data_IF_922708234151
#
_entry.id   IF_922708234151
#
_cell.length_a   1.000
_cell.length_b   1.000
_cell.length_c   1.000
_cell.angle_alpha   90.00
_cell.angle_beta   90.00
_cell.angle_gamma   90.00
#
_symmetry.space_group_name_H-M   'P 1'
#
loop_
_entity.id
_entity.type
_entity.pdbx_description
1 polymer ?
#
# COMPACT_ATOMS: atom_id res chain seq x y z
N UNK A 1 -4.74 -35.85 9.44
CA UNK A 1 -4.61 -34.34 9.72
C UNK A 1 -3.05 -34.04 9.43
N UNK A 2 -2.39 -34.07 8.71
CA UNK A 2 -1.19 -34.37 7.85
C UNK A 2 -0.63 -33.43 7.44
N UNK A 3 -1.59 -32.16 6.79
CA UNK A 3 -1.74 -31.27 5.41
C UNK A 3 -1.08 -29.89 6.37
N UNK A 4 -0.68 -30.39 7.51
CA UNK A 4 -0.62 -28.58 8.31
C UNK A 4 1.08 -28.69 9.06
N UNK A 5 1.71 -29.68 9.16
CA UNK A 5 3.25 -29.80 9.65
C UNK A 5 4.00 -29.46 8.41
N UNK A 6 4.19 -29.92 7.38
CA UNK A 6 4.85 -30.35 6.06
C UNK A 6 4.50 -28.21 5.26
N UNK A 7 3.08 -27.61 6.09
CA UNK A 7 3.14 -26.21 5.14
C UNK A 7 3.63 -25.23 5.94
N UNK A 8 3.52 -25.93 7.17
CA UNK A 8 4.39 -24.34 8.41
C UNK A 8 5.99 -24.63 7.71
N UNK A 9 6.86 -25.48 7.76
CA UNK A 9 7.91 -26.31 8.01
C UNK A 9 8.62 -25.54 6.35
N UNK A 10 7.51 -25.63 5.21
CA UNK A 10 8.37 -24.94 4.12
C UNK A 10 7.71 -23.61 4.38
N UNK A 11 6.57 -23.29 4.99
CA UNK A 11 7.07 -21.31 5.28
C UNK A 11 7.94 -21.31 5.78
N UNK A 12 8.28 -21.73 6.92
CA UNK A 12 9.76 -21.25 7.95
C UNK A 12 10.89 -21.17 7.27
N UNK A 13 10.93 -22.49 6.21
CA UNK A 13 12.03 -22.17 5.17
C UNK A 13 12.08 -20.85 4.30
N UNK A 14 10.88 -21.28 3.80
CA UNK A 14 10.98 -19.56 2.69
C UNK A 14 11.02 -18.54 3.76
N UNK A 15 10.47 -18.03 5.05
CA UNK A 15 10.99 -17.13 6.01
C UNK A 15 12.35 -16.91 5.98
N UNK A 16 12.84 -17.81 6.21
CA UNK A 16 14.80 -17.64 6.81
C UNK A 16 15.25 -16.91 5.17
N UNK A 17 15.11 -17.84 4.28
CA UNK A 17 15.75 -17.60 3.05
C UNK A 17 15.20 -15.75 2.10
N UNK A 18 13.77 -15.73 2.27
CA UNK A 18 13.25 -14.26 2.51
C UNK A 18 14.14 -13.52 3.04
N UNK A 19 14.44 -13.48 4.11
CA UNK A 19 14.88 -12.56 5.64
C UNK A 19 16.37 -12.46 4.87
N UNK A 20 17.39 -13.39 4.88
CA UNK A 20 18.39 -13.67 3.89
C UNK A 20 18.44 -12.65 3.24
N UNK A 21 18.21 -13.08 2.54
CA UNK A 21 17.74 -11.40 0.66
C UNK A 21 17.85 -10.29 0.84
N UNK A 22 16.49 -9.81 2.21
CA UNK A 22 16.21 -8.84 2.35
C UNK A 22 17.54 -8.43 3.14
N UNK A 23 18.23 -8.91 3.95
CA UNK A 23 19.56 -8.86 4.94
C UNK A 23 20.35 -8.45 3.77
N UNK A 24 20.52 -8.97 2.94
CA UNK A 24 21.83 -8.72 2.12
C UNK A 24 21.29 -7.41 1.16
N UNK A 25 20.50 -7.26 0.50
CA UNK A 25 20.27 -6.07 -0.36
C UNK A 25 20.36 -4.61 0.31
N UNK A 26 19.80 -4.73 1.80
CA UNK A 26 20.07 -3.56 2.52
C UNK A 26 21.54 -3.34 2.65
N UNK A 27 22.32 -4.43 3.12
CA UNK A 27 23.63 -3.74 3.43
C UNK A 27 24.20 -3.63 1.66
N UNK A 28 23.90 -3.94 0.90
CA UNK A 28 23.92 -3.56 -0.53
C UNK A 28 23.82 -2.54 -1.21
N UNK A 29 22.55 -1.71 -0.49
CA UNK A 29 22.44 -0.49 -0.42
C UNK A 29 22.79 0.55 0.21
N UNK A 30 23.47 0.15 1.45
CA UNK A 30 23.60 1.11 2.20
C UNK A 30 25.63 0.82 1.48
N UNK A 31 25.99 -0.24 1.37
CA UNK A 31 27.60 0.32 0.48
C UNK A 31 27.58 0.79 -0.62
N UNK A 32 26.71 1.03 -1.49
CA UNK A 32 26.25 2.15 -2.82
C UNK A 32 25.99 3.43 -2.53
N UNK A 33 25.45 3.99 -1.42
CA UNK A 33 24.74 5.04 -0.89
C UNK A 33 26.13 5.66 -0.44
N UNK A 34 27.02 4.52 0.61
CA UNK A 34 28.75 5.31 1.29
C UNK A 34 29.54 5.89 0.08
N UNK A 35 29.34 4.75 -1.14
CA UNK A 35 30.24 4.96 -1.92
C UNK A 35 30.13 6.21 -3.02
N UNK A 36 28.76 6.79 -3.04
CA UNK A 36 28.61 7.61 -3.64
C UNK A 36 28.35 9.32 -2.97
N UNK A 37 28.71 9.67 -1.75
CA UNK A 37 28.81 10.52 -1.13
C UNK A 37 30.15 10.91 -0.80
N UNK A 38 30.03 12.56 -1.30
CA UNK A 38 31.71 13.77 -1.38
C UNK A 38 31.28 13.64 0.10
N UNK A 39 32.94 13.38 0.82
CA UNK A 39 33.13 13.42 2.08
C UNK A 39 33.29 15.15 2.46
N UNK A 40 31.61 14.86 3.22
CA UNK A 40 31.78 16.07 4.49
C UNK A 40 31.80 15.76 5.67
N UNK A 41 33.04 15.87 6.25
CA UNK A 41 33.50 15.78 7.62
C UNK A 41 32.37 15.92 8.46
N UNK A 42 32.06 15.16 9.39
CA UNK A 42 30.89 15.89 10.49
C UNK A 42 30.65 14.67 11.74
N UNK A 43 31.40 14.10 12.93
CA UNK A 43 31.00 13.70 13.75
C UNK A 43 30.23 12.05 13.56
N UNK A 44 31.08 11.40 13.77
CA UNK A 44 30.67 9.84 14.69
C UNK A 44 29.53 9.58 15.55
N UNK A 45 29.05 8.52 15.19
CA UNK A 45 28.96 7.26 16.11
C UNK A 45 27.84 7.19 16.47
N UNK A 46 26.54 6.00 15.82
CA UNK A 46 26.02 5.11 17.15
C UNK A 46 25.12 4.47 16.49
N UNK A 47 26.08 3.12 16.61
CA UNK A 47 25.35 1.88 15.65
C UNK A 47 25.02 1.17 16.74
N UNK A 48 23.57 1.58 16.66
CA UNK A 48 22.78 0.19 17.46
C UNK A 48 22.84 -0.81 17.19
N UNK A 49 23.33 -2.07 18.46
CA UNK A 49 23.31 -3.21 17.92
C UNK A 49 21.81 -3.63 18.44
N UNK A 50 20.31 -3.88 17.72
CA UNK A 50 19.67 -5.21 18.34
C UNK A 50 19.96 -6.27 18.51
N UNK A 51 20.10 -6.45 19.75
CA UNK A 51 19.77 -8.02 20.40
C UNK A 51 18.34 -8.44 20.91
N UNK A 52 18.25 -8.94 19.83
CA UNK A 52 16.86 -10.19 20.51
C UNK A 52 17.04 -10.77 21.31
N UNK A 53 16.67 -10.70 22.49
CA UNK A 53 16.54 -11.87 23.51
C UNK A 53 14.51 -11.72 23.81
N UNK A 54 14.39 -13.08 23.64
CA UNK A 54 12.93 -13.45 23.78
C UNK A 54 12.53 -13.10 25.36
N UNK A 55 11.64 -12.80 26.11
CA UNK A 55 10.95 -12.40 27.46
C UNK A 55 10.30 -13.98 28.07
N UNK A 56 10.93 -13.83 29.19
CA UNK A 56 10.13 -15.16 30.23
C UNK A 56 9.98 -14.25 31.20
N UNK A 57 8.51 -14.46 31.71
CA UNK A 57 7.44 -13.70 33.24
C UNK A 57 8.21 -13.89 34.26
N UNK A 58 8.69 -13.18 34.64
CA UNK A 58 7.94 -12.66 36.04
C UNK A 58 7.43 -11.01 36.20
N UNK A 59 5.98 -11.29 36.94
CA UNK A 59 4.75 -10.41 37.71
C UNK A 59 5.87 -9.35 39.01
N UNK A 60 6.19 -8.40 38.86
CA UNK A 60 6.72 -7.32 39.62
C UNK A 60 6.23 -6.22 39.98
N UNK A 61 4.86 -6.10 40.55
CA UNK A 61 3.69 -4.93 40.97
C UNK A 61 4.83 -3.96 41.83
N UNK A 62 5.82 -3.20 40.92
CA UNK A 62 6.51 -1.98 41.50
C UNK A 62 6.48 -0.40 40.55
N UNK A 63 5.67 0.33 40.47
CA UNK A 63 5.68 1.54 40.47
C UNK A 63 6.22 2.34 40.13
N UNK A 64 7.84 2.48 39.14
CA UNK A 64 8.54 4.02 38.92
C UNK A 64 8.76 4.45 37.77
N UNK A 65 8.03 5.27 36.93
CA UNK A 65 9.00 6.51 36.45
C UNK A 65 9.46 5.20 35.09
N UNK A 66 8.97 5.55 33.74
CA UNK A 66 9.17 5.85 32.58
C UNK A 66 8.23 6.39 31.76
N UNK A 67 7.71 7.62 31.35
CA UNK A 67 6.48 7.78 30.55
C UNK A 67 7.57 8.39 29.52
N UNK A 68 9.11 8.33 29.43
CA UNK A 68 9.42 9.03 28.05
C UNK A 68 9.16 8.69 27.19
N UNK A 69 8.78 7.41 26.48
CA UNK A 69 8.33 7.04 25.51
C UNK A 69 6.95 7.24 24.68
N UNK A 70 6.06 7.83 25.60
CA UNK A 70 4.85 8.44 25.30
C UNK A 70 5.00 10.11 24.14
N UNK A 71 6.11 10.83 24.73
CA UNK A 71 6.46 12.20 23.85
C UNK A 71 6.79 11.57 22.68
N UNK A 72 6.99 10.67 21.91
CA UNK A 72 7.77 10.30 20.66
C UNK A 72 6.97 10.83 19.79
N UNK A 73 7.11 11.70 18.77
CA UNK A 73 6.31 12.10 17.64
C UNK A 73 6.68 11.24 16.95
N UNK A 74 5.07 10.50 16.48
CA UNK A 74 5.29 10.10 15.12
C UNK A 74 5.52 10.16 13.54
N UNK A 75 6.64 9.77 13.72
CA UNK A 75 8.06 10.02 12.22
C UNK A 75 6.74 10.46 10.90
N UNK A 76 5.81 9.72 11.17
CA UNK A 76 4.49 10.04 9.77
C UNK A 76 3.69 10.99 9.71
N UNK A 77 4.83 12.11 9.45
CA UNK A 77 4.44 13.17 8.48
C UNK A 77 4.19 12.61 7.02
N UNK A 78 3.79 11.57 6.64
CA UNK A 78 3.35 11.71 5.38
C UNK A 78 1.97 11.56 5.23
N UNK A 79 1.31 13.25 5.00
CA UNK A 79 -0.16 13.65 4.76
C UNK A 79 -0.40 12.10 3.56
N UNK A 80 -1.64 11.68 3.72
CA UNK A 80 -2.30 11.27 2.64
C UNK A 80 -2.52 11.68 1.24
N UNK A 81 -1.90 11.43 0.61
CA UNK A 81 -2.04 11.65 -0.95
C UNK A 81 -3.34 12.14 -1.25
N UNK A 82 -3.86 12.85 -1.66
CA UNK A 82 -5.14 13.15 -2.48
C UNK A 82 -5.49 12.52 -3.35
N UNK A 83 -6.66 11.89 -3.56
CA UNK A 83 -7.00 10.63 -4.55
C UNK A 83 -7.27 11.56 -5.79
N UNK A 84 -6.40 11.10 -7.08
CA UNK A 84 -6.05 12.10 -7.94
C UNK A 84 -5.21 11.34 -8.67
N UNK A 85 -5.03 11.76 -9.73
CA UNK A 85 -3.81 11.77 -10.77
C UNK A 85 -2.41 12.79 -10.69
N UNK A 86 -1.35 12.52 -10.75
CA UNK A 86 -0.35 13.49 -10.71
C UNK A 86 -0.16 14.68 -11.54
N UNK A 87 0.16 15.93 -11.16
CA UNK A 87 0.07 16.92 -12.05
C UNK A 87 0.38 16.71 -13.42
N UNK A 88 0.61 17.30 -14.32
CA UNK A 88 1.00 16.96 -16.06
C UNK A 88 1.05 15.60 -16.61
N UNK A 89 -0.28 14.42 -16.01
CA UNK A 89 -0.46 13.32 -16.50
C UNK A 89 -1.30 13.37 -17.56
N UNK A 90 -0.96 13.01 -18.95
CA UNK A 90 -2.11 13.19 -20.11
C UNK A 90 -2.92 12.13 -20.13
N UNK A 91 -4.71 12.60 -20.24
CA UNK A 91 -5.30 11.52 -20.41
C UNK A 91 -5.05 10.81 -21.49
N UNK A 92 -5.08 9.73 -21.54
CA UNK A 92 -4.57 8.62 -23.13
C UNK A 92 -6.62 9.01 -23.09
N UNK A 93 -7.28 9.67 -24.49
CA UNK A 93 -8.01 9.97 -25.06
C UNK A 93 -8.47 8.10 -25.67
N UNK A 94 -8.92 7.10 -25.76
CA UNK A 94 -9.10 6.26 -27.00
C UNK A 94 -9.72 6.99 -27.83
N UNK A 95 -9.11 7.00 -29.14
CA UNK A 95 -9.53 7.79 -30.43
C UNK A 95 -10.88 7.13 -31.17
N UNK A 96 -11.50 6.03 -30.76
CA UNK A 96 -12.67 5.33 -30.67
C UNK A 96 -13.54 5.45 -29.26
N UNK A 97 -14.03 6.54 -28.68
CA UNK A 97 -14.92 5.80 -27.87
C UNK A 97 -16.22 6.12 -28.68
N UNK A 98 -16.89 4.97 -28.72
CA UNK A 98 -18.44 5.05 -29.02
C UNK A 98 -19.81 5.70 -28.50
N UNK A 99 -20.13 6.85 -29.30
CA UNK A 99 -20.96 7.75 -28.45
C UNK A 99 -21.99 6.55 -28.24
N UNK A 100 -22.55 6.87 -26.76
CA UNK A 100 -23.77 6.29 -26.19
C UNK A 100 -24.71 6.28 -27.09
N UNK A 101 -25.55 4.97 -27.27
CA UNK A 101 -26.93 5.27 -28.46
C UNK A 101 -28.14 5.87 -27.63
N UNK A 102 -28.53 7.47 -28.16
CA UNK A 102 -29.51 7.74 -28.13
C UNK A 102 -30.55 7.21 -27.53
N UNK A 103 -30.75 7.56 -25.98
CA UNK A 103 -31.98 6.57 -25.62
C UNK A 103 -33.25 7.05 -25.94
N UNK A 104 -33.89 5.83 -27.08
CA UNK A 104 -35.18 6.01 -27.49
C UNK A 104 -36.29 5.67 -26.20
N UNK A 105 -37.48 6.75 -25.88
CA UNK A 105 -38.17 6.30 -25.75
C UNK A 105 -39.49 5.95 -26.16
N UNK A 106 -40.04 4.73 -24.85
CA UNK A 106 -41.27 4.01 -25.82
C UNK A 106 -42.26 4.61 -25.64
N UNK A 107 -42.99 4.41 -26.75
CA UNK A 107 -44.44 5.44 -26.75
C UNK A 107 -45.47 4.64 -25.36
N UNK A 108 -46.27 5.74 -24.76
CA UNK A 108 -46.98 5.54 -23.80
C UNK A 108 -48.07 4.42 -24.48
N UNK A 109 -48.97 4.75 -25.73
CA UNK A 109 -49.78 3.79 -26.23
C UNK A 109 -49.33 2.86 -26.92
N UNK A 110 -48.54 2.22 -27.34
CA UNK A 110 -48.26 0.75 -28.04
C UNK A 110 -47.19 0.16 -28.23
N UNK A 111 -45.93 0.61 -26.43
CA UNK A 111 -44.60 0.45 -26.46
C UNK A 111 -43.77 0.52 -27.25
N UNK A 112 -43.83 0.52 -28.79
CA UNK A 112 -43.22 1.07 -29.59
C UNK A 112 -42.09 2.20 -29.63
N UNK A 113 -40.68 1.89 -29.78
CA UNK A 113 -39.85 2.84 -29.99
C UNK A 113 -39.93 3.84 -31.15
N UNK A 114 -39.79 5.41 -31.19
CA UNK A 114 -39.69 6.20 -32.51
C UNK A 114 -40.30 6.85 -32.50
N UNK A 115 -41.27 6.76 -31.86
CA UNK A 115 -42.59 7.95 -32.11
C UNK A 115 -43.40 8.46 -30.63
N UNK A 116 -43.47 9.31 -30.62
CA UNK A 116 -44.10 9.98 -29.49
C UNK A 116 -45.78 9.51 -29.58
N UNK A 117 -46.33 9.49 -28.18
CA UNK A 117 -47.69 9.38 -28.33
C UNK A 117 -48.72 9.77 -28.55
N UNK A 118 -48.47 11.41 -28.92
CA UNK A 118 -49.65 11.88 -29.81
C UNK A 118 -49.59 11.67 -31.11
N UNK A 119 -48.54 11.13 -31.68
CA UNK A 119 -48.25 10.84 -33.21
C UNK A 119 -48.39 9.17 -33.22
N UNK A 120 -48.81 8.12 -32.51
CA UNK A 120 -49.02 6.81 -32.25
C UNK A 120 -50.22 6.49 -33.19
N UNK A 121 -50.26 5.64 -34.38
CA UNK A 121 -51.42 5.02 -34.82
C UNK A 121 -51.90 4.50 -34.63
N UNK A 122 -51.69 3.36 -33.04
CA UNK A 122 -52.77 2.86 -32.57
C UNK A 122 -52.88 3.51 -30.80
N UNK A 123 -54.31 4.30 -31.20
CA UNK A 123 -55.18 5.00 -30.42
C UNK A 123 -55.62 4.09 -29.49
#
# INVERSE_FOLDING_TARGET
MLMNESYIENYGELHEILHEKLQSLFTEIQKDELANSPVDNGNEEEVEIYSNSLDDNEECEECEDNNSLADMPLQNSKKRKAKGRPKSSKRIKRSEELKPAKRRNQCGNCSEYGHYRPKCSKK
#
